data_IF_163286085980
#
_entry.id   IF_163286085980
#
_cell.length_a   1.000
_cell.length_b   1.000
_cell.length_c   1.000
_cell.angle_alpha   90.00
_cell.angle_beta   90.00
_cell.angle_gamma   90.00
#
_symmetry.space_group_name_H-M   'P 1'
#
loop_
_entity.id
_entity.type
_entity.pdbx_description
1 polymer ?
#
# COMPACT_ATOMS: atom_id res chain seq x y z
N UNK A 1 -22.83 51.75 69.72
CA UNK A 1 -23.41 50.73 68.38
C UNK A 1 -22.96 50.78 67.24
N UNK A 2 -21.82 50.25 66.74
CA UNK A 2 -20.64 49.73 66.02
C UNK A 2 -21.13 48.96 64.75
N UNK A 3 -20.94 50.10 63.43
CA UNK A 3 -21.28 49.57 62.17
C UNK A 3 -20.26 49.01 61.60
N UNK A 4 -19.21 48.26 61.89
CA UNK A 4 -18.18 47.88 61.25
C UNK A 4 -18.28 46.50 61.05
N UNK A 5 -18.95 45.50 60.25
CA UNK A 5 -19.18 44.30 60.16
C UNK A 5 -20.24 44.55 58.77
N UNK A 6 -19.52 44.47 57.63
CA UNK A 6 -20.10 43.71 56.19
C UNK A 6 -19.14 44.27 55.24
N UNK A 7 -17.86 44.24 54.87
CA UNK A 7 -17.10 44.18 53.55
C UNK A 7 -17.22 42.45 53.60
N UNK A 8 -17.96 42.44 52.07
CA UNK A 8 -18.09 41.29 51.65
C UNK A 8 -15.93 41.04 51.13
N UNK A 9 -15.74 39.50 51.35
CA UNK A 9 -14.35 39.06 51.05
C UNK A 9 -14.47 39.46 49.06
N UNK A 10 -13.28 40.37 48.97
CA UNK A 10 -12.78 40.78 47.54
C UNK A 10 -12.19 39.22 47.19
N UNK A 11 -12.93 38.41 46.05
CA UNK A 11 -12.21 37.51 45.26
C UNK A 11 -11.77 38.54 44.42
N UNK A 12 -10.21 38.60 44.71
CA UNK A 12 -8.83 39.04 43.90
C UNK A 12 -8.21 37.40 43.86
N UNK A 13 -8.22 37.10 42.87
CA UNK A 13 -7.44 35.83 42.75
C UNK A 13 -7.72 34.65 41.62
N UNK A 14 -9.10 35.10 40.89
CA UNK A 14 -9.81 33.78 40.05
C UNK A 14 -8.61 33.91 38.65
N UNK A 15 -7.41 33.61 39.38
CA UNK A 15 -6.96 33.10 37.60
C UNK A 15 -7.46 32.61 36.40
N UNK A 16 -7.84 32.86 35.41
CA UNK A 16 -8.73 32.67 34.28
C UNK A 16 -8.22 31.15 33.82
N UNK A 17 -8.59 30.16 34.48
CA UNK A 17 -8.40 28.92 34.03
C UNK A 17 -8.22 28.81 32.56
N UNK A 18 -7.20 28.30 32.27
CA UNK A 18 -6.64 28.08 30.68
C UNK A 18 -6.99 26.59 30.61
N UNK A 19 -8.16 27.24 29.62
CA UNK A 19 -8.87 26.29 29.50
C UNK A 19 -8.08 25.27 28.35
N UNK A 20 -7.73 24.60 28.77
CA UNK A 20 -6.52 23.29 27.49
C UNK A 20 -6.91 23.27 25.98
N UNK A 21 -6.42 23.77 25.04
CA UNK A 21 -6.74 23.75 23.57
C UNK A 21 -7.55 22.55 23.45
N UNK A 22 -8.86 22.72 22.87
CA UNK A 22 -9.46 21.14 22.54
C UNK A 22 -8.81 20.88 21.69
N UNK A 23 -8.19 19.14 21.87
CA UNK A 23 -7.39 18.51 21.05
C UNK A 23 -8.51 18.15 19.96
N UNK A 24 -8.60 18.21 18.56
CA UNK A 24 -9.49 17.71 17.92
C UNK A 24 -9.66 16.31 18.05
N UNK A 25 -10.72 15.37 17.46
CA UNK A 25 -10.53 13.78 17.46
C UNK A 25 -9.81 13.41 17.04
N UNK A 26 -9.42 13.79 15.78
CA UNK A 26 -7.86 13.08 15.11
C UNK A 26 -6.87 13.35 15.70
N UNK A 27 -7.01 14.57 16.18
CA UNK A 27 -5.01 14.67 16.59
C UNK A 27 -5.31 13.92 17.97
N UNK A 28 -6.56 13.32 18.37
CA UNK A 28 -6.37 12.44 19.78
C UNK A 28 -5.88 11.22 19.20
N UNK A 29 -6.43 10.93 18.29
CA UNK A 29 -6.19 9.02 17.40
C UNK A 29 -5.14 9.36 17.08
N UNK A 30 -4.33 9.87 16.49
CA UNK A 30 -3.05 10.34 16.37
C UNK A 30 -1.72 10.19 17.08
N UNK A 31 -2.22 11.07 18.50
CA UNK A 31 -1.55 10.87 19.51
C UNK A 31 -1.43 9.42 20.60
N UNK A 32 -2.50 8.69 20.01
CA UNK A 32 -2.67 7.48 20.45
C UNK A 32 -2.27 6.59 19.34
N UNK A 33 -1.95 6.55 18.51
CA UNK A 33 -1.44 6.26 17.16
C UNK A 33 0.24 5.84 17.68
N UNK A 34 0.50 7.09 17.96
CA UNK A 34 2.21 7.31 18.35
C UNK A 34 2.39 6.88 18.99
N UNK A 35 1.60 6.42 20.57
CA UNK A 35 2.14 5.70 21.67
C UNK A 35 2.21 4.43 21.20
N UNK A 36 1.38 3.51 20.56
CA UNK A 36 1.87 2.29 19.98
C UNK A 36 3.26 2.40 19.40
N UNK A 37 4.13 2.39 19.78
CA UNK A 37 5.78 2.41 19.37
C UNK A 37 6.06 1.31 17.65
N UNK A 38 5.28 0.24 18.41
CA UNK A 38 5.53 -1.05 17.07
C UNK A 38 4.34 -0.61 15.99
N UNK A 39 3.59 -0.40 15.87
CA UNK A 39 2.77 0.05 14.92
C UNK A 39 3.31 1.55 14.08
N UNK A 40 3.32 2.47 15.14
CA UNK A 40 4.15 3.74 14.37
C UNK A 40 5.67 3.63 14.28
N UNK A 41 6.21 2.44 14.50
CA UNK A 41 7.20 2.74 13.68
C UNK A 41 7.19 1.42 12.25
N UNK A 42 6.34 0.46 12.25
CA UNK A 42 5.95 0.04 11.39
C UNK A 42 5.24 1.32 10.26
N UNK A 43 4.28 2.24 10.45
CA UNK A 43 4.44 2.74 9.41
C UNK A 43 5.29 3.45 8.68
N UNK A 44 6.09 3.61 9.71
CA UNK A 44 7.37 4.54 9.08
C UNK A 44 8.04 3.90 8.40
N UNK A 45 8.54 2.29 8.76
CA UNK A 45 9.38 1.46 7.47
C UNK A 45 8.54 1.14 6.41
N UNK A 46 7.63 0.86 6.62
CA UNK A 46 6.87 0.85 5.25
C UNK A 46 6.70 2.00 4.77
N UNK A 47 6.25 3.27 5.06
CA UNK A 47 6.61 4.55 4.17
C UNK A 47 7.82 4.91 3.48
N UNK A 48 9.04 4.59 4.73
CA UNK A 48 10.49 4.66 3.49
C UNK A 48 10.51 3.88 2.49
N UNK A 49 10.21 2.30 2.95
CA UNK A 49 10.53 1.07 1.96
C UNK A 49 9.91 1.54 0.60
N UNK A 50 8.74 2.06 0.90
CA UNK A 50 7.74 1.94 -0.49
C UNK A 50 8.27 3.50 -1.15
N UNK A 51 8.48 4.24 -0.50
CA UNK A 51 8.76 5.91 -0.93
C UNK A 51 10.66 4.97 -1.35
N UNK A 52 11.45 4.42 -1.19
CA UNK A 52 12.63 4.21 -1.81
C UNK A 52 12.14 3.22 -2.97
N UNK A 53 11.03 2.05 -3.05
CA UNK A 53 10.61 1.45 -4.03
C UNK A 53 10.22 2.47 -5.12
N UNK A 54 9.39 3.84 -5.10
CA UNK A 54 8.70 4.35 -5.65
C UNK A 54 10.35 5.37 -6.41
N UNK A 55 11.20 5.37 -5.56
CA UNK A 55 12.28 6.15 -6.42
C UNK A 55 13.24 4.63 -6.59
N UNK A 56 12.78 3.46 -7.21
CA UNK A 56 13.32 2.42 -7.38
C UNK A 56 14.67 2.97 -8.89
N UNK A 57 14.32 3.58 -9.31
CA UNK A 57 15.43 3.49 -10.90
C UNK A 57 16.71 4.37 -10.34
N UNK A 58 16.87 5.40 -8.95
CA UNK A 58 17.55 5.99 -8.40
C UNK A 58 18.59 5.02 -8.04
N UNK A 59 18.02 3.45 -7.69
CA UNK A 59 19.02 2.76 -6.58
C UNK A 59 18.96 1.71 -7.26
N UNK A 60 18.50 0.98 -8.38
CA UNK A 60 18.39 -0.41 -9.21
C UNK A 60 18.32 0.46 -10.94
N UNK A 61 19.27 0.30 -11.65
CA UNK A 61 19.08 0.76 -12.83
C UNK A 61 20.27 0.23 -13.92
N UNK A 62 19.58 -0.10 -15.34
CA UNK A 62 20.81 -0.36 -15.73
C UNK A 62 21.23 0.84 -16.69
N UNK A 63 20.61 1.89 -16.57
CA UNK A 63 21.33 3.59 -17.22
C UNK A 63 21.41 4.10 -15.87
N UNK A 64 22.66 4.64 -16.60
CA UNK A 64 23.59 5.94 -15.49
C UNK A 64 22.60 7.13 -15.27
N UNK A 65 22.66 7.62 -14.32
CA UNK A 65 22.17 8.72 -13.46
C UNK A 65 22.26 10.05 -15.12
N UNK A 66 24.02 10.15 -14.58
CA UNK A 66 24.57 11.66 -15.51
C UNK A 66 25.71 10.76 -16.38
N UNK A 67 25.57 10.82 -17.56
CA UNK A 67 26.79 10.90 -18.40
C UNK A 67 27.60 11.80 -18.59
N UNK A 68 28.92 12.00 -18.92
CA UNK A 68 29.52 13.31 -19.55
C UNK A 68 30.47 12.80 -20.49
N UNK A 69 30.41 13.18 -21.52
CA UNK A 69 30.47 12.29 -23.20
C UNK A 69 31.15 13.66 -23.83
N UNK A 70 32.25 13.64 -23.84
CA UNK A 70 33.04 14.73 -24.94
C UNK A 70 32.55 15.89 -24.55
N UNK A 71 32.75 16.10 -23.19
CA UNK A 71 32.73 17.48 -22.59
C UNK A 71 31.00 18.11 -22.51
N UNK A 72 30.16 16.98 -23.27
CA UNK A 72 28.55 17.21 -23.33
C UNK A 72 27.90 16.31 -21.99
N UNK A 73 26.71 16.79 -21.66
CA UNK A 73 26.02 16.10 -19.96
C UNK A 73 24.68 15.54 -20.49
N UNK A 74 24.67 14.15 -20.51
CA UNK A 74 23.56 12.87 -20.77
C UNK A 74 23.17 12.58 -19.55
N UNK A 75 21.55 12.67 -20.07
CA UNK A 75 20.89 12.00 -18.64
C UNK A 75 19.97 11.03 -19.10
N UNK A 76 20.67 9.92 -19.04
CA UNK A 76 19.84 8.31 -19.69
C UNK A 76 18.34 7.85 -19.08
N UNK A 77 18.00 8.10 -17.72
CA UNK A 77 17.08 8.24 -16.72
C UNK A 77 16.45 8.52 -17.87
N UNK A 78 16.03 10.01 -18.14
CA UNK A 78 15.39 10.90 -18.56
C UNK A 78 15.04 11.17 -20.03
N UNK A 79 16.10 10.53 -20.85
CA UNK A 79 16.24 10.53 -22.14
C UNK A 79 16.87 9.13 -23.09
N UNK A 80 16.31 8.26 -23.85
CA UNK A 80 17.22 7.46 -25.02
C UNK A 80 17.78 7.82 -25.62
N UNK A 81 19.16 7.45 -25.93
CA UNK A 81 20.31 8.11 -26.64
C UNK A 81 20.50 6.94 -27.88
N UNK A 82 21.03 7.16 -28.92
CA UNK A 82 21.47 5.98 -29.46
C UNK A 82 22.85 5.83 -28.96
N UNK A 83 23.18 4.22 -29.31
CA UNK A 83 24.69 4.18 -29.14
C UNK A 83 25.96 4.60 -29.59
N UNK A 84 25.55 5.29 -31.46
CA UNK A 84 26.22 6.09 -31.73
C UNK A 84 26.01 7.37 -31.09
N UNK A 85 25.67 8.12 -30.37
CA UNK A 85 26.20 8.91 -29.36
C UNK A 85 27.21 9.24 -28.76
N UNK A 86 27.72 7.81 -28.15
CA UNK A 86 28.73 7.50 -27.00
C UNK A 86 29.99 6.61 -28.22
N UNK A 87 29.78 6.96 -29.46
CA UNK A 87 30.63 6.56 -30.09
C UNK A 87 30.86 4.76 -30.69
N UNK A 88 29.42 4.45 -30.50
CA UNK A 88 29.08 2.90 -31.08
C UNK A 88 28.68 2.64 -32.69
N UNK A 89 28.40 1.50 -32.82
CA UNK A 89 28.27 1.67 -34.51
C UNK A 89 26.89 1.62 -34.94
N UNK A 90 25.79 1.37 -34.08
CA UNK A 90 24.33 1.14 -33.89
C UNK A 90 23.47 2.39 -33.75
N UNK A 91 22.57 2.44 -34.50
CA UNK A 91 21.72 3.60 -33.87
C UNK A 91 20.22 3.34 -33.01
N UNK A 92 20.80 2.23 -32.87
CA UNK A 92 19.78 1.14 -31.62
C UNK A 92 20.12 1.76 -29.75
N UNK A 93 19.12 1.95 -29.56
CA UNK A 93 19.25 2.91 -27.92
C UNK A 93 20.53 1.98 -27.16
N UNK A 94 21.38 2.69 -26.54
CA UNK A 94 22.83 2.49 -26.06
C UNK A 94 23.01 1.43 -24.96
N UNK A 95 23.26 0.28 -24.85
CA UNK A 95 23.20 -0.69 -23.76
C UNK A 95 24.30 -0.34 -23.14
N UNK A 96 24.21 0.68 -21.83
CA UNK A 96 25.18 1.08 -20.96
C UNK A 96 25.90 0.38 -19.67
N UNK A 97 25.78 -1.57 -20.00
CA UNK A 97 26.38 -2.44 -19.54
C UNK A 97 27.28 -2.98 -20.37
N UNK A 98 27.06 -2.55 -21.68
CA UNK A 98 28.29 -3.30 -22.60
C UNK A 98 29.50 -2.66 -22.13
N UNK A 99 30.57 -3.50 -22.12
CA UNK A 99 31.56 -3.19 -21.57
C UNK A 99 32.29 -1.85 -22.74
N UNK A 100 32.29 -2.22 -24.26
CA UNK A 100 32.65 -1.38 -25.13
C UNK A 100 32.34 0.29 -24.74
N UNK A 101 31.14 0.55 -24.37
CA UNK A 101 30.46 2.00 -24.13
C UNK A 101 30.82 2.11 -22.61
N UNK A 102 31.18 1.09 -21.42
CA UNK A 102 31.56 1.84 -20.32
C UNK A 102 32.82 1.81 -20.30
N UNK A 103 33.44 1.27 -21.20
CA UNK A 103 35.08 1.61 -21.04
C UNK A 103 35.10 2.82 -21.59
N UNK A 104 34.87 3.24 -22.71
CA UNK A 104 34.41 4.77 -23.13
C UNK A 104 34.36 6.32 -22.26
N UNK A 105 33.46 5.79 -21.38
CA UNK A 105 33.01 6.48 -19.73
C UNK A 105 33.92 6.56 -19.03
N UNK A 106 34.77 6.11 -19.18
CA UNK A 106 36.24 5.29 -18.29
C UNK A 106 37.68 6.28 -19.24
N UNK A 107 37.19 6.68 -20.44
CA UNK A 107 38.41 7.69 -20.88
C UNK A 107 38.74 8.90 -20.79
N UNK A 108 39.59 9.42 -20.82
CA UNK A 108 39.61 11.25 -20.69
C UNK A 108 39.26 11.64 -19.31
N UNK A 109 38.41 12.89 -19.91
CA UNK A 109 37.11 13.51 -18.60
C UNK A 109 35.62 12.84 -18.93
N UNK A 110 35.98 11.90 -19.28
CA UNK A 110 33.99 10.91 -19.54
C UNK A 110 33.97 10.71 -18.52
N UNK A 111 32.91 10.49 -18.02
CA UNK A 111 32.39 9.87 -16.37
C UNK A 111 30.88 9.69 -16.52
N UNK A 112 30.54 8.40 -15.80
CA UNK A 112 29.42 8.01 -15.76
C UNK A 112 29.14 7.57 -14.49
N UNK A 113 27.64 8.00 -13.96
CA UNK A 113 27.53 7.71 -12.23
C UNK A 113 26.20 6.68 -12.45
N UNK A 114 26.64 5.30 -12.10
CA UNK A 114 25.57 4.49 -12.12
C UNK A 114 24.95 4.71 -11.02
N UNK A 115 23.81 4.01 -10.74
CA UNK A 115 22.69 3.41 -9.41
C UNK A 115 24.05 2.52 -8.91
N UNK A 116 23.40 2.61 -7.47
CA UNK A 116 24.42 1.58 -6.98
C UNK A 116 23.81 0.09 -6.87
N UNK A 117 22.97 -0.21 -7.77
CA UNK A 117 23.02 -1.71 -8.29
C UNK A 117 22.60 -0.96 -10.01
N UNK A 118 23.19 -2.05 -10.73
CA UNK A 118 23.47 -1.53 -11.62
C UNK A 118 22.08 -2.43 -12.88
N UNK A 119 21.58 -2.92 -12.25
CA UNK A 119 20.78 -3.91 -12.68
C UNK A 119 19.12 -3.07 -12.89
N UNK A 120 18.19 -3.38 -13.97
CA UNK A 120 16.48 -2.97 -14.17
C UNK A 120 16.10 -4.11 -13.63
N UNK A 121 14.84 -4.80 -13.72
CA UNK A 121 13.86 -5.69 -12.92
C UNK A 121 14.02 -6.41 -13.83
N UNK A 122 13.90 -6.28 -15.55
CA UNK A 122 14.20 -7.25 -16.77
C UNK A 122 15.38 -6.95 -17.55
N UNK A 123 16.32 -6.46 -17.38
CA UNK A 123 17.91 -6.34 -17.58
C UNK A 123 18.58 -7.69 -17.26
N UNK A 124 19.02 -8.40 -18.63
CA UNK A 124 19.70 -9.82 -18.58
C UNK A 124 21.19 -9.06 -18.61
N UNK A 125 21.78 -9.60 -17.19
CA UNK A 125 23.34 -10.09 -17.43
C UNK A 125 23.92 -10.92 -18.15
N UNK A 126 24.14 -10.49 -19.67
CA UNK A 126 24.79 -11.44 -21.00
C UNK A 126 26.36 -11.36 -20.31
N UNK A 127 26.69 -11.06 -19.59
CA UNK A 127 28.08 -10.97 -19.18
C UNK A 127 28.68 -11.83 -17.87
N UNK A 128 27.50 -12.24 -17.44
CA UNK A 128 27.76 -13.15 -15.99
C UNK A 128 28.26 -14.88 -16.86
N UNK A 129 29.29 -15.12 -16.17
CA UNK A 129 30.30 -16.25 -16.31
C UNK A 129 29.39 -17.76 -15.72
N UNK A 130 28.83 -17.26 -14.91
CA UNK A 130 27.93 -18.23 -13.90
C UNK A 130 26.66 -18.45 -14.59
N UNK A 131 26.26 -19.81 -14.63
CA UNK A 131 24.77 -20.28 -15.25
C UNK A 131 23.73 -19.87 -14.29
N UNK A 132 22.68 -19.48 -15.00
CA UNK A 132 21.60 -18.91 -14.22
C UNK A 132 20.69 -20.13 -13.46
N UNK A 133 20.15 -19.88 -12.19
CA UNK A 133 20.14 -18.97 -11.65
C UNK A 133 21.59 -18.82 -10.64
N UNK A 134 22.13 -17.45 -10.62
CA UNK A 134 23.29 -17.76 -10.13
C UNK A 134 23.66 -17.18 -8.58
N UNK A 135 24.32 -17.31 -7.43
CA UNK A 135 23.94 -17.07 -6.50
C UNK A 135 24.82 -16.06 -6.18
N UNK A 136 24.15 -15.18 -4.72
CA UNK A 136 24.45 -13.65 -4.33
C UNK A 136 26.19 -13.58 -4.86
N UNK A 137 26.41 -12.20 -5.24
CA UNK A 137 27.55 -12.39 -5.69
C UNK A 137 27.86 -10.38 -5.70
N UNK A 138 29.32 -10.14 -5.58
CA UNK A 138 29.01 -8.49 -5.22
C UNK A 138 28.21 -7.28 -6.52
N UNK A 139 28.33 -8.37 -8.15
CA UNK A 139 27.44 -7.41 -9.20
C UNK A 139 26.16 -7.69 -8.99
N UNK A 140 25.54 -8.75 -8.12
CA UNK A 140 24.09 -9.72 -7.89
C UNK A 140 24.27 -9.62 -6.58
N UNK A 141 23.34 -8.74 -5.82
CA UNK A 141 23.56 -8.89 -4.16
C UNK A 141 22.26 -9.69 -3.71
N UNK A 142 21.41 -9.78 -4.37
CA UNK A 142 20.84 -11.67 -3.71
C UNK A 142 20.67 -12.74 -5.08
N UNK A 143 21.69 -12.78 -5.33
CA UNK A 143 21.83 -13.41 -6.88
C UNK A 143 21.14 -13.29 -7.80
N UNK A 144 20.77 -13.72 -9.37
CA UNK A 144 20.09 -13.92 -10.21
C UNK A 144 18.77 -14.66 -10.10
N UNK A 145 17.55 -14.57 -10.63
CA UNK A 145 16.67 -15.56 -11.08
C UNK A 145 16.80 -16.44 -12.46
N UNK A 146 15.96 -17.41 -12.62
CA UNK A 146 16.11 -18.30 -13.46
C UNK A 146 16.45 -18.18 -15.25
N UNK A 147 16.26 -17.12 -15.28
CA UNK A 147 16.30 -16.31 -16.41
C UNK A 147 17.67 -14.66 -16.36
N UNK A 148 18.79 -14.73 -15.97
CA UNK A 148 19.47 -14.29 -15.14
C UNK A 148 19.32 -12.61 -14.70
N UNK A 149 18.33 -12.38 -14.59
CA UNK A 149 17.49 -11.04 -14.10
C UNK A 149 18.18 -10.65 -12.45
N UNK A 150 18.43 -9.78 -12.75
CA UNK A 150 18.64 -9.10 -10.64
C UNK A 150 17.53 -9.58 -9.94
N UNK A 151 17.82 -10.55 -8.60
CA UNK A 151 16.69 -10.59 -7.78
C UNK A 151 16.58 -9.13 -7.21
N UNK A 152 17.78 -8.41 -6.18
CA UNK A 152 17.64 -7.65 -5.89
C UNK A 152 16.17 -6.49 -6.66
N UNK A 153 16.69 -6.17 -7.61
CA UNK A 153 15.82 -5.20 -8.84
C UNK A 153 14.57 -5.25 -8.50
N UNK A 154 14.34 -6.98 -8.97
CA UNK A 154 12.71 -7.72 -9.30
C UNK A 154 12.26 -7.44 -7.64
N UNK A 155 12.57 -7.84 -6.79
CA UNK A 155 11.79 -7.28 -5.34
C UNK A 155 11.64 -6.50 -5.03
N UNK A 156 13.11 -4.96 -5.30
CA UNK A 156 12.62 -3.67 -5.48
C UNK A 156 11.30 -3.25 -5.72
N UNK A 157 11.09 -3.94 -7.27
CA UNK A 157 10.23 -3.23 -8.42
C UNK A 157 8.94 -3.95 -8.11
N UNK A 158 8.86 -5.27 -7.62
CA UNK A 158 7.88 -5.84 -7.44
C UNK A 158 6.96 -5.90 -6.48
N UNK A 159 7.65 -5.23 -5.04
CA UNK A 159 7.09 -4.67 -3.83
C UNK A 159 6.24 -3.63 -4.50
N UNK A 160 6.91 -2.59 -5.09
CA UNK A 160 6.55 -1.53 -5.50
C UNK A 160 5.23 -1.49 -6.70
N UNK A 161 5.16 -2.98 -7.64
CA UNK A 161 3.75 -3.48 -8.34
C UNK A 161 3.07 -3.62 -6.59
N UNK A 162 3.11 -5.05 -5.99
CA UNK A 162 2.28 -5.13 -5.02
C UNK A 162 1.63 -3.77 -4.21
N UNK A 163 2.28 -3.29 -3.51
CA UNK A 163 1.52 -2.34 -2.89
C UNK A 163 1.01 -1.29 -3.53
N UNK A 164 0.87 -0.71 -4.90
CA UNK A 164 0.54 0.16 -5.78
C UNK A 164 -0.68 -0.92 -5.93
N UNK A 165 -1.00 -1.81 -6.19
CA UNK A 165 -1.98 -2.96 -6.53
C UNK A 165 -3.09 -2.91 -5.27
N UNK A 166 -2.23 -3.04 -4.26
CA UNK A 166 -2.87 -3.10 -2.94
C UNK A 166 -3.52 -1.43 -2.69
N UNK A 167 -2.95 -1.48 -2.85
CA UNK A 167 -3.49 0.79 -2.79
C UNK A 167 -4.75 0.76 -3.78
N UNK A 168 -4.70 0.67 -5.19
CA UNK A 168 -5.63 0.38 -5.45
C UNK A 168 -7.20 -0.28 -5.57
N UNK A 169 -6.79 -1.62 -5.39
CA UNK A 169 -8.11 -2.28 -5.42
C UNK A 169 -8.51 -1.81 -3.75
N UNK A 170 -7.73 -1.74 -2.35
CA UNK A 170 -8.49 -1.31 -1.44
C UNK A 170 -9.45 -0.31 -1.43
N UNK A 171 -8.98 0.78 -2.01
CA UNK A 171 -9.39 2.07 -2.53
C UNK A 171 -10.72 1.75 -3.09
N UNK A 172 -11.01 1.37 -4.38
CA UNK A 172 -11.77 1.10 -5.07
C UNK A 172 -12.94 0.00 -4.17
N UNK A 173 -12.35 -1.04 -3.61
CA UNK A 173 -13.38 -1.78 -2.86
C UNK A 173 -13.66 -1.23 -1.19
N UNK A 174 -13.08 0.23 -1.42
CA UNK A 174 -13.04 0.57 0.16
C UNK A 174 -14.43 1.42 -0.26
N UNK A 175 -14.82 2.31 -1.42
CA UNK A 175 -15.42 2.95 -1.94
C UNK A 175 -17.00 1.76 -2.40
N UNK A 176 -17.00 0.89 -3.15
CA UNK A 176 -17.83 -0.11 -3.66
C UNK A 176 -18.68 -0.34 -2.13
N UNK A 177 -17.93 -1.04 -1.61
CA UNK A 177 -18.37 -1.43 -0.21
C UNK A 177 -18.95 -0.04 0.86
N UNK A 178 -18.54 1.17 0.82
CA UNK A 178 -19.22 1.92 1.35
C UNK A 178 -20.42 2.41 0.77
N UNK A 179 -20.75 2.76 -0.37
CA UNK A 179 -21.69 2.80 -1.01
C UNK A 179 -22.87 1.91 -0.73
N UNK A 180 -22.58 0.11 -1.61
CA UNK A 180 -23.58 -0.85 -1.16
C UNK A 180 -23.61 -0.85 0.28
N UNK A 181 -23.13 -0.79 1.59
CA UNK A 181 -23.51 -0.95 2.96
C UNK A 181 -24.01 0.69 3.35
N UNK A 182 -23.84 1.80 2.77
CA UNK A 182 -24.45 2.64 3.39
C UNK A 182 -25.74 2.56 2.45
N UNK A 183 -26.31 2.53 1.24
CA UNK A 183 -27.33 2.38 0.63
C UNK A 183 -28.18 1.32 1.17
N UNK A 184 -27.90 -0.32 2.00
CA UNK A 184 -28.68 -1.14 2.30
C UNK A 184 -28.52 -0.78 3.89
N UNK A 185 -27.50 -0.26 4.59
CA UNK A 185 -28.08 0.05 5.63
C UNK A 185 -28.74 1.01 6.44
N UNK A 186 -29.16 2.55 5.60
CA UNK A 186 -29.81 3.53 5.31
C UNK A 186 -31.27 3.44 5.05
N UNK A 187 -31.75 2.74 4.02
CA UNK A 187 -32.89 2.22 3.30
C UNK A 187 -33.53 1.42 4.55
N UNK A 188 -32.81 0.26 4.80
CA UNK A 188 -32.99 -1.05 5.25
C UNK A 188 -34.31 -1.30 4.82
N UNK A 189 -35.04 -2.61 5.37
CA UNK A 189 -36.51 -3.00 4.54
C UNK A 189 -36.13 -4.08 3.60
N UNK A 190 -36.67 -3.39 2.66
CA UNK A 190 -36.92 -4.08 1.23
C UNK A 190 -35.19 -4.04 0.17
N UNK A 191 -34.95 -2.97 0.19
CA UNK A 191 -33.73 -2.50 -0.05
C UNK A 191 -32.63 -3.45 0.23
N UNK A 192 -32.13 -3.54 1.82
CA UNK A 192 -31.68 -4.18 2.61
C UNK A 192 -31.66 -5.35 1.84
N UNK A 193 -33.17 -6.07 1.67
CA UNK A 193 -33.55 -7.62 1.81
C UNK A 193 -32.94 -7.99 0.29
N UNK A 194 -33.30 -6.95 -0.61
CA UNK A 194 -32.89 -7.09 -1.83
C UNK A 194 -31.35 -7.06 -2.54
N UNK A 195 -30.57 -6.32 -1.53
CA UNK A 195 -29.18 -5.92 -1.71
C UNK A 195 -28.46 -7.02 -0.99
N UNK A 196 -29.24 -7.40 -0.01
CA UNK A 196 -28.30 -8.89 0.36
C UNK A 196 -28.32 -10.07 -0.22
N UNK A 197 -30.01 -10.16 -1.04
CA UNK A 197 -29.90 -10.97 -1.90
C UNK A 197 -28.94 -11.52 -3.00
N UNK A 198 -28.77 -9.76 -3.60
CA UNK A 198 -27.97 -10.08 -4.83
C UNK A 198 -26.56 -10.45 -4.42
N UNK A 199 -25.77 -9.71 -2.99
CA UNK A 199 -24.67 -10.11 -2.92
C UNK A 199 -24.54 -11.72 -2.41
N UNK A 200 -25.55 -12.52 -1.85
CA UNK A 200 -25.29 -13.62 -1.99
C UNK A 200 -25.55 -14.61 -3.00
N UNK A 201 -25.78 -13.85 -4.08
CA UNK A 201 -26.03 -14.49 -5.37
C UNK A 201 -24.43 -14.49 -6.18
N UNK A 202 -24.21 -13.13 -5.55
CA UNK A 202 -22.81 -12.83 -6.11
C UNK A 202 -21.76 -13.35 -5.89
N UNK A 203 -21.49 -13.65 -4.55
CA UNK A 203 -21.00 -14.21 -4.06
C UNK A 203 -20.33 -15.91 -4.07
N UNK A 204 -22.23 -16.51 -4.33
CA UNK A 204 -21.63 -17.85 -4.88
C UNK A 204 -20.84 -17.93 -5.98
N UNK A 205 -20.80 -17.33 -6.43
CA UNK A 205 -19.46 -17.34 -7.70
C UNK A 205 -18.70 -17.15 -7.03
N UNK A 206 -17.62 -18.55 -7.79
CA UNK A 206 -16.01 -18.89 -7.40
C UNK A 206 -14.98 -18.30 -8.10
N UNK A 207 -14.65 -17.19 -7.24
CA UNK A 207 -13.97 -16.02 -7.67
C UNK A 207 -12.61 -16.31 -8.58
N UNK A 208 -12.37 -17.72 -8.17
CA UNK A 208 -10.59 -18.15 -8.91
C UNK A 208 -11.27 -19.01 -10.23
N UNK A 209 -12.48 -19.24 -10.52
CA UNK A 209 -12.34 -20.32 -11.93
C UNK A 209 -12.91 -18.99 -12.57
N UNK A 210 -14.15 -17.67 -12.24
CA UNK A 210 -14.01 -16.86 -13.19
C UNK A 210 -12.47 -15.70 -13.60
N UNK A 211 -11.56 -15.74 -12.77
CA UNK A 211 -10.04 -15.83 -13.19
C UNK A 211 -9.88 -16.23 -14.09
N UNK A 212 -9.81 -18.09 -13.86
CA UNK A 212 -8.67 -18.57 -14.69
C UNK A 212 -9.74 -18.24 -15.76
N UNK A 213 -10.86 -18.60 -16.00
CA UNK A 213 -12.20 -18.29 -17.34
C UNK A 213 -11.42 -16.96 -17.77
N UNK A 214 -11.13 -15.51 -17.47
CA UNK A 214 -11.06 -14.41 -17.99
C UNK A 214 -9.34 -14.29 -18.63
N UNK A 215 -8.99 -14.81 -17.82
CA UNK A 215 -7.08 -15.03 -18.36
C UNK A 215 -6.78 -15.77 -19.41
N UNK A 216 -8.04 -17.18 -20.02
CA UNK A 216 -7.96 -17.86 -20.80
C UNK A 216 -8.66 -16.90 -22.18
N UNK A 217 -9.53 -15.91 -22.07
CA UNK A 217 -9.71 -15.00 -23.13
C UNK A 217 -9.13 -13.96 -23.21
N UNK A 218 -8.80 -13.16 -22.40
CA UNK A 218 -8.25 -11.97 -22.27
C UNK A 218 -6.42 -12.17 -21.73
N UNK A 219 -6.04 -11.01 -22.77
CA UNK A 219 -4.50 -11.09 -21.93
C UNK A 219 -4.13 -10.83 -20.53
N UNK A 220 -3.32 -11.46 -19.98
CA UNK A 220 -3.52 -10.71 -18.62
C UNK A 220 -2.23 -9.48 -18.52
N UNK A 221 -3.28 -9.12 -17.53
CA UNK A 221 -2.58 -7.22 -16.86
C UNK A 221 -2.91 -7.01 -15.63
N UNK A 222 -2.13 -6.01 -15.09
CA UNK A 222 -2.52 -5.63 -13.95
C UNK A 222 -4.03 -4.88 -13.39
N UNK A 223 -4.62 -4.12 -15.10
CA UNK A 223 -5.77 -3.76 -14.81
C UNK A 223 -6.57 -4.76 -15.04
N UNK A 224 -6.35 -5.68 -15.39
CA UNK A 224 -7.51 -7.22 -15.85
C UNK A 224 -8.19 -7.36 -13.98
N UNK A 225 -6.56 -7.78 -13.51
CA UNK A 225 -6.45 -7.94 -12.06
C UNK A 225 -7.32 -7.41 -10.96
N UNK A 226 -7.51 -6.18 -11.16
CA UNK A 226 -7.91 -5.04 -10.52
C UNK A 226 -9.19 -5.26 -10.54
N UNK A 227 -9.66 -4.67 -11.84
CA UNK A 227 -11.05 -5.09 -12.35
C UNK A 227 -11.47 -6.00 -11.60
N UNK A 228 -11.42 -7.61 -12.39
CA UNK A 228 -11.57 -8.42 -11.40
C UNK A 228 -11.92 -9.19 -10.20
N UNK A 229 -11.07 -8.84 -9.57
CA UNK A 229 -10.81 -8.87 -8.01
C UNK A 229 -11.44 -7.52 -7.03
N UNK A 230 -11.78 -6.53 -8.14
CA UNK A 230 -13.06 -5.21 -7.34
C UNK A 230 -13.99 -5.70 -7.44
N UNK A 231 -14.45 -7.04 -8.37
CA UNK A 231 -15.99 -7.15 -8.50
C UNK A 231 -16.47 -7.75 -7.15
N UNK A 232 -15.34 -8.40 -6.24
CA UNK A 232 -15.18 -9.71 -5.19
C UNK A 232 -15.34 -8.52 -4.08
N UNK A 233 -14.02 -8.01 -4.15
CA UNK A 233 -13.51 -7.71 -2.45
C UNK A 233 -14.14 -6.42 -2.11
N UNK A 234 -15.22 -5.84 -2.39
CA UNK A 234 -15.96 -5.09 -2.27
C UNK A 234 -17.37 -5.75 -0.72
N UNK A 235 -17.59 -6.72 -1.14
CA UNK A 235 -18.41 -7.22 -0.25
C UNK A 235 -18.57 -7.40 0.89
N UNK A 236 -17.50 -7.82 1.65
CA UNK A 236 -16.75 -8.13 3.06
C UNK A 236 -17.08 -6.58 3.72
N UNK A 237 -16.54 -5.67 3.15
CA UNK A 237 -16.56 -4.15 3.53
C UNK A 237 -18.27 -4.09 3.97
N UNK A 238 -18.85 -4.05 2.52
CA UNK A 238 -20.35 -3.98 2.71
C UNK A 238 -21.14 -4.25 3.72
N UNK A 239 -20.79 -5.60 4.18
CA UNK A 239 -21.79 -6.07 5.30
C UNK A 239 -21.68 -5.04 6.45
N UNK A 240 -20.13 -4.71 6.93
CA UNK A 240 -19.66 -4.22 8.37
C UNK A 240 -20.31 -2.71 8.06
N UNK A 241 -20.05 -1.68 6.78
CA UNK A 241 -20.76 -0.78 6.89
C UNK A 241 -22.02 -0.71 7.05
N UNK A 242 -22.76 -1.57 6.19
CA UNK A 242 -24.79 -1.92 6.90
C UNK A 242 -24.95 -2.01 8.22
N UNK A 243 -24.05 -3.25 8.96
CA UNK A 243 -24.44 -3.13 9.99
C UNK A 243 -24.38 -1.44 10.93
N UNK A 244 -23.11 -1.00 10.89
CA UNK A 244 -22.84 0.43 11.07
C UNK A 244 -24.53 1.37 10.76
N UNK A 245 -24.28 1.23 9.40
CA UNK A 245 -25.68 2.22 8.86
C UNK A 245 -26.80 2.15 9.59
N UNK A 246 -27.40 0.63 9.75
CA UNK A 246 -28.54 0.30 10.39
C UNK A 246 -28.19 0.47 11.63
N UNK A 247 -27.43 0.46 12.80
CA UNK A 247 -27.10 1.04 13.89
C UNK A 247 -27.32 2.10 13.89
N UNK A 248 -26.82 3.24 13.41
CA UNK A 248 -26.51 4.77 13.48
C UNK A 248 -27.85 5.28 13.11
N UNK A 249 -28.58 4.90 12.35
CA UNK A 249 -29.81 5.33 11.32
C UNK A 249 -31.08 4.95 12.71
N UNK A 250 -30.68 4.34 13.82
CA UNK A 250 -31.82 4.89 14.95
C UNK A 250 -31.67 6.08 15.83
N UNK A 251 -30.13 6.11 15.49
CA UNK A 251 -29.61 6.98 17.20
C UNK A 251 -30.57 8.44 17.23
N UNK A 252 -30.80 9.63 18.22
CA UNK A 252 -30.87 10.58 18.32
C UNK A 252 -30.95 11.52 17.61
N UNK A 253 -29.50 11.59 17.38
CA UNK A 253 -29.11 12.54 16.82
C UNK A 253 -29.57 12.88 14.71
N UNK A 254 -29.90 11.16 14.49
CA UNK A 254 -30.43 11.04 13.31
C UNK A 254 -31.99 11.25 12.99
N UNK A 255 -32.68 11.02 13.99
CA UNK A 255 -33.65 11.59 14.18
C UNK A 255 -33.98 13.10 14.31
N UNK A 256 -33.33 13.75 15.31
CA UNK A 256 -33.52 14.86 15.34
C UNK A 256 -33.15 16.06 13.38
N UNK A 257 -31.66 15.25 13.22
CA UNK A 257 -31.45 15.37 11.88
C UNK A 257 -32.64 15.59 10.76
N UNK A 258 -33.60 14.34 11.12
CA UNK A 258 -35.07 14.14 9.98
C UNK A 258 -36.03 15.37 10.38
N UNK A 259 -36.16 14.72 11.67
CA UNK A 259 -37.15 16.63 12.18
C UNK A 259 -36.92 18.00 11.90
N UNK A 260 -35.47 18.26 11.61
CA UNK A 260 -35.29 19.27 11.58
C UNK A 260 -35.37 19.39 9.61
N UNK A 261 -35.94 18.49 8.79
CA UNK A 261 -36.28 18.35 7.61
C UNK A 261 -34.80 17.88 6.74
N UNK A 262 -33.79 18.26 7.46
CA UNK A 262 -32.93 17.27 6.27
C UNK A 262 -32.83 15.93 5.05
N UNK A 263 -32.43 16.33 4.28
CA UNK A 263 -32.44 14.99 2.92
C UNK A 263 -31.61 14.06 3.61
N UNK A 264 -32.13 13.21 2.97
CA UNK A 264 -31.52 11.43 2.67
C UNK A 264 -29.97 11.73 3.01
N UNK A 265 -29.54 12.08 1.78
CA UNK A 265 -28.56 12.58 1.34
C UNK A 265 -27.25 13.16 2.60
N UNK A 266 -27.84 14.20 3.07
CA UNK A 266 -27.21 14.93 3.64
C UNK A 266 -26.83 14.36 5.08
N UNK A 267 -28.37 13.60 5.56
CA UNK A 267 -27.96 12.42 6.76
C UNK A 267 -27.05 11.85 6.91
N UNK A 268 -26.72 10.79 5.44
CA UNK A 268 -25.66 9.89 5.31
C UNK A 268 -24.65 10.60 5.47
N UNK A 269 -24.51 11.83 4.18
CA UNK A 269 -22.85 12.08 4.24
C UNK A 269 -22.45 12.84 5.35
N UNK A 270 -23.46 13.17 5.97
CA UNK A 270 -22.58 14.97 7.22
C UNK A 270 -23.27 14.31 8.46
N UNK A 271 -23.75 13.26 8.71
CA UNK A 271 -24.46 12.55 10.19
C UNK A 271 -23.39 11.25 10.24
N UNK A 272 -24.55 10.40 9.34
CA UNK A 272 -23.80 9.10 9.78
C UNK A 272 -22.42 8.80 9.45
N UNK A 273 -21.90 8.88 7.67
CA UNK A 273 -20.85 8.17 7.40
C UNK A 273 -19.45 8.29 8.32
N UNK A 274 -19.55 9.75 8.85
CA UNK A 274 -18.54 10.51 9.34
C UNK A 274 -18.46 9.47 10.82
N UNK A 275 -19.65 8.96 11.32
CA UNK A 275 -19.26 8.34 12.59
C UNK A 275 -19.25 6.57 12.29
N UNK A 276 -19.15 6.52 10.99
CA UNK A 276 -19.40 5.03 10.67
C UNK A 276 -18.05 4.22 9.93
N UNK A 277 -17.18 5.77 9.51
CA UNK A 277 -16.10 5.38 9.24
C UNK A 277 -14.51 4.61 10.00
N UNK A 278 -15.07 4.85 11.43
CA UNK A 278 -13.95 3.85 12.08
C UNK A 278 -13.99 3.05 12.05
N UNK A 279 -14.65 1.96 12.17
CA UNK A 279 -14.52 0.76 11.50
C UNK A 279 -13.93 0.58 9.80
N UNK A 280 -14.42 0.90 9.00
CA UNK A 280 -14.13 1.27 7.63
C UNK A 280 -12.17 1.32 7.76
N UNK A 281 -11.79 2.37 8.07
CA UNK A 281 -10.57 2.47 8.33
C UNK A 281 -9.07 1.89 9.14
N UNK A 282 -10.01 1.23 10.22
CA UNK A 282 -9.07 0.24 10.84
C UNK A 282 -8.90 -0.87 10.05
N UNK A 283 -10.09 -1.40 8.95
CA UNK A 283 -9.96 -2.40 8.06
C UNK A 283 -8.66 -2.12 6.99
N UNK A 284 -8.66 -0.87 6.35
CA UNK A 284 -7.75 -0.42 5.80
C UNK A 284 -6.14 -1.40 5.38
N UNK A 285 -5.39 -1.30 6.75
CA UNK A 285 -4.03 -2.37 6.40
C UNK A 285 -4.28 -3.62 6.42
N UNK A 286 -5.42 -4.24 6.83
CA UNK A 286 -5.59 -5.36 6.60
C UNK A 286 -6.22 -5.90 5.29
N UNK A 287 -6.89 -5.38 4.68
CA UNK A 287 -7.41 -5.47 2.92
C UNK A 287 -6.30 -5.53 2.29
N UNK A 288 -5.08 -4.27 2.59
CA UNK A 288 -3.84 -4.14 1.50
C UNK A 288 -3.19 -5.39 2.08
N UNK A 289 -2.95 -5.66 3.18
CA UNK A 289 -2.45 -7.18 2.96
C UNK A 289 -3.21 -8.34 2.36
N UNK A 290 -4.94 -8.73 2.11
CA UNK A 290 -5.38 -9.31 1.90
C UNK A 290 -4.79 -9.43 0.16
N UNK A 291 -4.88 -8.11 -0.21
CA UNK A 291 -4.87 -7.62 -1.67
C UNK A 291 -3.28 -7.62 -1.91
N UNK A 292 -2.53 -7.60 -1.28
CA UNK A 292 -0.76 -8.48 -1.32
C UNK A 292 -0.75 -10.02 -1.98
N UNK A 293 -1.39 -10.59 -0.62
CA UNK A 293 -1.37 -12.23 -0.71
C UNK A 293 -2.08 -12.37 -2.04
N UNK A 294 -3.52 -11.55 -2.29
CA UNK A 294 -4.08 -12.02 -3.95
C UNK A 294 -2.98 -12.09 -4.99
N UNK A 295 -2.60 -11.13 -4.94
CA UNK A 295 -1.81 -11.03 -6.38
C UNK A 295 -0.71 -11.49 -6.19
N UNK A 296 -0.13 -11.88 -5.17
CA UNK A 296 0.98 -12.79 -5.12
C UNK A 296 0.57 -14.31 -5.50
N UNK A 297 -0.77 -14.74 -4.32
CA UNK A 297 -1.01 -16.07 -5.07
C UNK A 297 -1.46 -16.17 -6.24
N UNK A 298 -1.79 -15.16 -7.24
CA UNK A 298 -2.63 -15.63 -8.26
C UNK A 298 -1.03 -15.71 -9.49
N UNK A 299 -0.16 -14.88 -9.27
CA UNK A 299 0.77 -14.73 -10.01
C UNK A 299 1.77 -16.00 -9.50
N UNK A 300 1.61 -16.30 -8.00
CA UNK A 300 2.23 -18.23 -7.71
C UNK A 300 1.57 -18.80 -9.39
N UNK A 301 0.71 -18.90 -9.10
CA UNK A 301 0.24 -19.95 -10.35
C UNK A 301 0.05 -19.74 -11.79
N UNK A 302 0.54 -18.42 -11.93
CA UNK A 302 0.76 -18.03 -13.46
C UNK A 302 -0.74 -17.69 -13.86
N UNK A 303 -1.47 -17.26 -12.62
CA UNK A 303 -2.50 -16.31 -13.35
C UNK A 303 -2.71 -14.91 -13.30
N UNK A 304 -1.44 -14.24 -13.04
CA UNK A 304 -1.04 -12.96 -12.61
C UNK A 304 -0.05 -12.15 -13.76
N UNK A 305 0.68 -11.35 -13.24
CA UNK A 305 1.14 -10.54 -14.29
C UNK A 305 1.63 -11.15 -15.31
N UNK A 306 1.84 -10.92 -16.50
CA UNK A 306 2.96 -11.89 -17.63
C UNK A 306 4.02 -10.81 -17.05
N UNK A 307 5.42 -11.83 -17.75
CA UNK A 307 6.99 -10.98 -17.95
C UNK A 307 6.56 -10.22 -19.18
N UNK A 308 7.39 -9.01 -19.00
CA UNK A 308 8.45 -8.93 -17.89
C UNK A 308 8.30 -8.46 -16.39
N UNK A 309 7.35 -8.32 -16.41
CA UNK A 309 6.64 -7.13 -15.11
C UNK A 309 7.16 -7.91 -13.71
N UNK A 310 8.03 -6.99 -12.71
CA UNK A 310 8.20 -7.88 -11.77
C UNK A 310 6.98 -7.93 -10.78
N UNK A 311 6.99 -9.42 -10.10
CA UNK A 311 6.31 -9.75 -9.54
C UNK A 311 6.92 -10.92 -8.02
N UNK A 312 6.51 -10.76 -7.11
CA UNK A 312 6.79 -11.42 -6.11
C UNK A 312 6.34 -13.13 -6.08
N UNK A 313 4.85 -12.90 -6.62
CA UNK A 313 4.45 -14.64 -6.35
C UNK A 313 5.26 -14.85 -7.96
N UNK A 314 5.93 -14.86 -8.59
CA UNK A 314 6.49 -15.31 -10.16
C UNK A 314 8.16 -15.80 -9.35
N UNK A 315 8.33 -14.89 -8.25
CA UNK A 315 9.59 -15.15 -7.93
C UNK A 315 9.70 -16.06 -6.48
N UNK A 316 8.08 -16.09 -5.97
CA UNK A 316 8.52 -17.43 -5.31
C UNK A 316 8.45 -18.83 -5.92
N UNK A 317 7.58 -18.50 -7.07
CA UNK A 317 7.36 -19.81 -8.27
C UNK A 317 8.81 -20.57 -8.79
N UNK A 318 9.22 -19.33 -9.34
CA UNK A 318 11.22 -19.69 -9.95
C UNK A 318 11.37 -20.19 -8.52
N UNK A 319 11.09 -19.86 -7.17
CA UNK A 319 12.60 -20.27 -6.09
C UNK A 319 11.54 -21.98 -5.68
N UNK A 320 10.24 -22.48 -5.87
CA UNK A 320 10.20 -23.43 -5.62
C UNK A 320 10.60 -24.21 -7.06
N UNK A 321 10.79 -24.19 -8.06
CA UNK A 321 10.83 -24.48 -9.55
C UNK A 321 12.82 -25.16 -9.28
N UNK A 322 13.61 -23.96 -8.21
CA UNK A 322 15.14 -24.20 -8.51
C UNK A 322 15.16 -24.30 -6.93
N UNK A 323 15.16 -25.35 -5.86
CA UNK A 323 15.51 -25.50 -4.78
C UNK A 323 17.07 -25.28 -4.66
N UNK A 324 17.74 -25.63 -5.34
CA UNK A 324 19.39 -25.09 -5.18
C UNK A 324 19.85 -23.65 -4.93
N UNK A 325 19.00 -23.08 -6.11
CA UNK A 325 18.56 -21.18 -5.72
C UNK A 325 18.01 -20.80 -4.44
N UNK A 326 18.50 -21.15 -3.02
CA UNK A 326 17.63 -20.83 -2.08
C UNK A 326 17.36 -19.26 -1.56
N UNK A 327 18.00 -18.50 -2.14
CA UNK A 327 18.43 -17.01 -2.14
C UNK A 327 17.16 -16.23 -2.55
N UNK A 328 16.36 -16.83 -4.02
CA UNK A 328 15.26 -16.48 -4.34
C UNK A 328 14.19 -16.63 -3.63
N UNK A 329 14.06 -17.59 -2.90
CA UNK A 329 12.79 -17.99 -1.57
C UNK A 329 13.23 -16.98 -0.80
N UNK A 330 13.75 -17.48 -0.35
CA UNK A 330 14.40 -16.62 1.33
C UNK A 330 14.15 -15.55 0.95
N UNK A 331 14.65 -14.39 0.11
CA UNK A 331 14.83 -13.15 0.24
C UNK A 331 13.26 -12.77 -0.57
N UNK A 332 12.60 -13.22 -1.32
CA UNK A 332 11.00 -13.02 -1.77
C UNK A 332 9.99 -13.48 -0.29
N UNK A 333 10.20 -14.33 0.48
CA UNK A 333 9.30 -14.58 1.07
C UNK A 333 10.02 -13.60 2.71
N UNK A 334 11.08 -13.54 2.50
CA UNK A 334 11.12 -12.39 4.04
C UNK A 334 10.66 -11.06 3.86
N UNK A 335 11.06 -10.72 2.40
CA UNK A 335 10.41 -9.26 1.81
C UNK A 335 8.85 -9.64 1.62
N UNK A 336 7.96 -9.95 1.65
CA UNK A 336 6.58 -10.34 1.78
C UNK A 336 6.04 -10.56 3.17
N UNK A 337 6.98 -11.77 4.12
CA UNK A 337 6.67 -11.73 5.06
C UNK A 337 6.65 -10.53 6.14
N UNK A 338 7.80 -9.27 6.09
CA UNK A 338 7.83 -8.43 6.51
C UNK A 338 6.98 -7.12 6.28
N UNK A 339 6.77 -7.36 4.96
CA UNK A 339 5.37 -5.99 4.66
C UNK A 339 3.68 -6.57 5.20
N UNK A 340 4.35 -7.62 5.27
CA UNK A 340 2.34 -8.29 5.59
C UNK A 340 2.36 -8.23 7.09
N UNK A 341 3.64 -8.09 7.95
CA UNK A 341 3.99 -7.64 9.31
C UNK A 341 3.73 -6.41 9.60
N UNK A 342 4.22 -5.71 8.88
CA UNK A 342 4.39 -4.14 9.20
C UNK A 342 2.95 -3.40 8.84
N UNK A 343 2.21 -4.48 7.68
CA UNK A 343 0.56 -3.84 7.51
C UNK A 343 -0.23 -4.22 8.68
N UNK A 344 -0.07 -5.30 9.53
CA UNK A 344 -0.69 -5.84 10.61
C UNK A 344 -0.34 -5.23 11.99
N UNK A 345 0.69 -4.59 11.75
CA UNK A 345 1.17 -3.79 13.15
C UNK A 345 0.66 -2.55 12.96
N UNK A 346 0.70 -2.33 11.78
CA UNK A 346 -0.33 -0.73 11.82
C UNK A 346 -1.66 -0.91 11.82
N UNK A 347 -2.48 -2.06 11.52
CA UNK A 347 -3.65 -2.49 11.38
C UNK A 347 -3.99 -2.16 12.85
N UNK A 348 -2.89 -3.22 13.68
CA UNK A 348 -3.71 -2.91 15.44
C UNK A 348 -3.64 -1.94 15.47
N UNK A 349 -2.13 -1.18 15.70
CA UNK A 349 -2.05 0.16 15.93
C UNK A 349 -2.97 0.97 16.39
N UNK A 350 -3.77 0.94 14.71
CA UNK A 350 -5.12 1.75 14.08
C UNK A 350 -6.04 1.70 14.76
N UNK A 351 -6.58 0.44 15.01
CA UNK A 351 -7.53 -0.50 15.97
C UNK A 351 -7.64 0.20 17.30
N UNK A 352 -6.27 -0.12 18.22
CA UNK A 352 -6.25 0.46 19.07
C UNK A 352 -6.57 1.97 19.55
N UNK A 353 -6.11 2.67 18.90
CA UNK A 353 -6.13 4.25 18.38
C UNK A 353 -7.65 4.36 18.25
N UNK A 354 -8.15 3.82 18.02
CA UNK A 354 -9.90 4.56 17.34
C UNK A 354 -10.80 3.90 18.25
N UNK A 355 -10.95 2.61 19.23
CA UNK A 355 -10.97 2.08 20.01
C UNK A 355 -11.02 2.59 21.35
N UNK A 356 -12.17 3.58 22.00
CA UNK A 356 -12.45 4.39 22.85
C UNK A 356 -12.62 3.63 23.74
N UNK A 357 -12.86 2.63 23.77
CA UNK A 357 -13.54 1.94 25.19
C UNK A 357 -12.31 1.37 26.30
N UNK A 358 -11.58 0.57 25.87
CA UNK A 358 -10.03 0.40 26.66
C UNK A 358 -9.75 2.08 27.33
N UNK A 359 -9.92 3.10 26.79
CA UNK A 359 -9.09 4.39 27.16
C UNK A 359 -10.06 4.72 28.69
N UNK A 360 -11.19 4.31 28.65
CA UNK A 360 -12.05 4.54 30.01
C UNK A 360 -11.90 3.32 31.23
N UNK A 361 -11.17 1.99 30.84
CA UNK A 361 -11.08 0.98 31.64
C UNK A 361 -10.08 1.51 32.62
N UNK A 362 -8.98 1.96 31.69
CA UNK A 362 -7.58 2.37 31.72
C UNK A 362 -7.53 3.14 33.08
N UNK A 363 -8.24 4.41 32.90
CA UNK A 363 -8.82 5.46 33.82
C UNK A 363 -9.22 5.25 34.74
N UNK A 364 -9.93 4.19 34.66
CA UNK A 364 -11.04 3.42 35.73
C UNK A 364 -10.37 2.48 36.49
N UNK A 365 -9.38 1.41 36.33
CA UNK A 365 -8.62 0.58 37.10
C UNK A 365 -7.34 1.29 37.33
N UNK A 366 -7.14 2.48 36.72
CA UNK A 366 -5.37 3.42 37.83
C UNK A 366 -5.73 3.49 38.98
N UNK A 367 -6.88 4.31 39.44
CA UNK A 367 -7.45 4.86 40.74
C UNK A 367 -7.59 3.76 41.95
N UNK A 368 -6.28 3.03 42.28
CA UNK A 368 -5.91 2.20 43.17
C UNK A 368 -4.79 2.19 44.01
#
# INVERSE_FOLDING_TARGET
>A
MNRSLLRPPQDSDAQPLSVPASITPGQRVWQRFKRNRLGYWSLVIFVIVFAISLAGPLWSNDKPLVVRYEGHLYFPLVKTYAETTFGGDFPTPADYLDPYIRDRFSQGSNFAVYPPNHYYYDTLNYFSKASNPAPPSRENWLGTDDRGRDVFARLLYGFRVSVIFALVLTAIGTVLGLLAGAVQGYFGGRTDLTGQRLIEIWSALPELYLLIIFASIFEPSLLLLVILLSLFGWIGLSDYVRAEFLRNRTQDYVRAARAMGLSNAQIIWRHILPNSLTPVITFLPFRMSGAILALTSLDFLGLGVPPPTPSLGELLAQGKANLDAWWISLSTFGVLVATLLLLTFMGDALRNALDTRMSDAIKAGGGK
#
